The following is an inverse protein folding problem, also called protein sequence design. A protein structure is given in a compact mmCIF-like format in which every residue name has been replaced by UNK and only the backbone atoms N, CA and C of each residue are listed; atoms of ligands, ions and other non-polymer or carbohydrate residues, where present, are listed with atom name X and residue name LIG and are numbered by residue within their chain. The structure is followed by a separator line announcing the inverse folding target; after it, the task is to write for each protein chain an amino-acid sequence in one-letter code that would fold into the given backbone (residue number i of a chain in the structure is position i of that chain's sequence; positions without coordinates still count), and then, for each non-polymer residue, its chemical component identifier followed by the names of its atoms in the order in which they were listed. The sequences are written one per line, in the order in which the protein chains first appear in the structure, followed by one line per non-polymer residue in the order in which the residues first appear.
data_IF_820034592205
#
_entry.id   IF_820034592205
#
_cell.length_a   1.000
_cell.length_b   1.000
_cell.length_c   1.000
_cell.angle_alpha   90.00
_cell.angle_beta   90.00
_cell.angle_gamma   90.00
#
_symmetry.space_group_name_H-M   'P 1'
#
loop_
_entity.id
_entity.type
_entity.pdbx_description
1 polymer ?
#
# COMPACT_ATOMS: atom_id res chain seq x y z
N UNK A 1 2.83 -21.30 55.83
CA UNK A 1 2.00 -22.09 54.77
C UNK A 1 0.59 -21.75 55.40
N UNK A 2 -0.49 -21.47 54.12
CA UNK A 2 -0.23 -21.97 52.74
C UNK A 2 -1.44 -21.26 52.29
N UNK A 3 -0.39 -21.08 50.41
CA UNK A 3 -1.01 -21.05 49.17
C UNK A 3 -2.14 -20.43 49.52
N UNK A 4 -2.72 -19.47 49.38
CA UNK A 4 -3.89 -18.37 48.94
C UNK A 4 -3.85 -17.61 47.73
N UNK A 5 -3.12 -16.89 46.66
CA UNK A 5 -3.06 -15.67 46.49
C UNK A 5 -3.01 -15.66 44.89
N UNK A 6 -2.33 -16.69 44.25
CA UNK A 6 -1.81 -16.71 43.14
C UNK A 6 -2.80 -17.10 42.27
N UNK A 7 -3.51 -17.70 42.72
CA UNK A 7 -4.45 -18.09 41.84
C UNK A 7 -5.73 -17.18 41.32
N UNK A 8 -6.03 -15.79 41.40
CA UNK A 8 -6.74 -15.08 41.45
C UNK A 8 -6.36 -14.07 40.15
N UNK A 9 -5.71 -13.88 39.49
CA UNK A 9 -5.11 -13.07 38.63
C UNK A 9 -5.29 -14.33 37.55
N UNK A 10 -5.78 -15.73 37.39
CA UNK A 10 -5.36 -16.29 36.33
C UNK A 10 -6.90 -16.56 36.27
N UNK A 11 -7.44 -16.42 37.33
CA UNK A 11 -8.84 -17.07 37.33
C UNK A 11 -9.42 -16.32 36.44
N UNK A 12 -9.32 -14.57 37.17
CA UNK A 12 -9.90 -13.96 36.13
C UNK A 12 -9.50 -13.22 34.86
N UNK A 13 -8.06 -14.21 34.53
CA UNK A 13 -7.57 -13.78 33.19
C UNK A 13 -8.31 -14.61 32.58
N UNK A 14 -9.20 -16.10 33.00
CA UNK A 14 -9.39 -17.47 32.40
C UNK A 14 -11.16 -16.61 32.21
N UNK A 15 -11.49 -15.83 33.62
CA UNK A 15 -13.03 -15.53 33.41
C UNK A 15 -13.57 -14.25 32.53
N UNK A 16 -12.50 -13.86 32.22
CA UNK A 16 -12.00 -12.64 30.99
C UNK A 16 -12.43 -13.29 29.55
N UNK A 17 -11.30 -14.51 29.40
CA UNK A 17 -11.75 -15.16 28.34
C UNK A 17 -12.46 -16.19 28.16
N UNK A 18 -13.23 -16.23 28.92
CA UNK A 18 -14.50 -17.20 29.18
C UNK A 18 -15.83 -16.01 28.76
N UNK A 19 -15.79 -14.62 29.26
CA UNK A 19 -16.97 -13.65 28.76
C UNK A 19 -16.28 -13.22 27.61
N UNK A 20 -15.30 -13.30 26.97
CA UNK A 20 -15.66 -13.23 25.66
C UNK A 20 -15.96 -13.98 24.27
N UNK A 21 -16.73 -14.69 24.86
CA UNK A 21 -17.71 -15.37 23.65
C UNK A 21 -18.31 -14.44 23.19
N UNK A 22 -18.34 -13.55 22.15
CA UNK A 22 -18.77 -12.49 21.45
C UNK A 22 -19.69 -13.58 20.64
N UNK A 23 -21.24 -13.42 20.65
CA UNK A 23 -22.17 -14.27 20.07
C UNK A 23 -22.10 -14.18 18.48
N UNK A 24 -21.33 -12.77 17.88
CA UNK A 24 -21.31 -12.66 16.73
C UNK A 24 -19.97 -12.86 15.99
N UNK A 25 -19.21 -13.23 16.36
CA UNK A 25 -17.55 -13.60 16.18
C UNK A 25 -17.44 -15.07 15.31
N UNK A 26 -16.88 -14.88 14.19
CA UNK A 26 -16.74 -16.15 13.20
C UNK A 26 -15.99 -17.14 13.80
N UNK A 27 -16.41 -18.52 13.49
CA UNK A 27 -15.61 -19.22 14.78
C UNK A 27 -14.48 -20.47 13.86
N UNK A 28 -13.64 -19.16 14.51
CA UNK A 28 -12.02 -19.42 13.42
C UNK A 28 -11.18 -19.12 14.79
N UNK A 29 -9.80 -19.82 14.14
CA UNK A 29 -9.00 -19.52 15.37
C UNK A 29 -8.44 -18.19 15.88
N UNK A 30 -8.31 -17.63 16.82
CA UNK A 30 -8.07 -16.31 17.61
C UNK A 30 -6.53 -15.55 16.40
N UNK A 31 -5.55 -16.49 16.23
CA UNK A 31 -4.78 -16.34 15.63
C UNK A 31 -4.95 -15.45 14.05
N UNK A 32 -6.14 -16.07 13.61
CA UNK A 32 -6.68 -15.61 12.24
C UNK A 32 -7.30 -14.26 12.27
N UNK A 33 -8.26 -14.14 13.09
CA UNK A 33 -9.04 -13.05 13.60
C UNK A 33 -8.26 -11.65 13.77
N UNK A 34 -7.44 -11.59 14.68
CA UNK A 34 -6.05 -11.14 14.98
C UNK A 34 -5.18 -10.35 13.69
N UNK A 35 -4.79 -11.84 13.31
CA UNK A 35 -4.26 -11.52 11.61
C UNK A 35 -4.86 -10.23 10.95
N UNK A 36 -6.32 -10.67 10.77
CA UNK A 36 -7.12 -9.80 10.12
C UNK A 36 -7.81 -8.83 10.47
N UNK A 37 -8.12 -8.46 11.90
CA UNK A 37 -7.74 -7.48 12.39
C UNK A 37 -6.50 -6.50 12.40
N UNK A 38 -5.33 -6.78 12.63
CA UNK A 38 -4.22 -6.17 11.83
C UNK A 38 -4.14 -5.62 10.26
N UNK A 39 -4.90 -6.69 9.43
CA UNK A 39 -4.46 -6.44 8.25
C UNK A 39 -5.42 -5.22 7.26
N UNK A 40 -6.77 -5.34 8.36
CA UNK A 40 -7.44 -4.37 7.66
C UNK A 40 -7.18 -2.97 8.28
N UNK A 41 -6.61 -2.87 9.88
CA UNK A 41 -6.18 -1.36 10.18
C UNK A 41 -5.14 -0.99 9.23
N UNK A 42 -4.11 -2.00 8.65
CA UNK A 42 -3.24 -1.47 7.86
C UNK A 42 -3.90 -1.34 6.55
N UNK A 43 -4.80 -1.73 6.18
CA UNK A 43 -5.93 -0.66 4.77
C UNK A 43 -5.82 0.42 4.99
N UNK A 44 -6.84 0.70 6.41
CA UNK A 44 -7.16 2.20 6.31
C UNK A 44 -5.91 3.16 6.68
N UNK A 45 -4.97 2.67 7.42
CA UNK A 45 -3.87 4.09 7.35
C UNK A 45 -3.17 4.25 6.01
N UNK A 46 -3.23 2.96 5.25
CA UNK A 46 -3.33 3.19 3.90
C UNK A 46 -3.80 4.63 2.94
N UNK A 47 -5.14 4.05 3.29
CA UNK A 47 -6.29 5.30 3.06
C UNK A 47 -5.91 6.74 3.43
N UNK A 48 -5.79 7.00 4.69
CA UNK A 48 -5.46 8.25 5.07
C UNK A 48 -3.92 8.81 4.75
N UNK A 49 -3.02 8.01 4.33
CA UNK A 49 -2.14 8.24 3.54
C UNK A 49 -2.15 8.26 1.98
N UNK A 50 -3.44 7.65 1.45
CA UNK A 50 -3.62 8.10 -0.01
C UNK A 50 -4.42 9.66 0.14
N UNK A 51 -5.20 10.02 1.27
CA UNK A 51 -5.28 11.48 1.15
C UNK A 51 -4.56 12.57 1.38
N UNK A 52 -3.39 12.03 2.01
CA UNK A 52 -2.17 13.03 1.94
C UNK A 52 -1.79 13.30 0.41
N UNK A 53 -1.24 12.26 0.00
CA UNK A 53 -0.88 12.21 -1.73
C UNK A 53 -1.88 13.10 -2.64
N UNK A 54 -2.89 13.38 -2.24
CA UNK A 54 -4.32 13.82 -2.95
C UNK A 54 -4.26 15.52 -2.53
N UNK A 55 -3.73 15.51 -1.62
CA UNK A 55 -3.38 16.85 -1.20
C UNK A 55 -2.38 17.61 -1.84
N UNK A 56 -1.18 16.89 -1.71
CA UNK A 56 0.43 17.10 -2.44
C UNK A 56 0.10 16.94 -3.51
N UNK A 57 -0.82 16.36 -4.37
CA UNK A 57 -1.17 16.28 -6.06
C UNK A 57 -1.43 17.80 -6.11
N UNK A 58 -2.53 18.04 -5.65
CA UNK A 58 -3.05 19.51 -5.91
C UNK A 58 -2.64 20.51 -5.57
N UNK A 59 -1.68 20.47 -4.16
CA UNK A 59 -0.68 21.71 -4.76
C UNK A 59 0.27 21.79 -5.42
N UNK A 60 0.90 20.41 -5.88
CA UNK A 60 1.87 20.22 -7.09
C UNK A 60 1.04 21.28 -8.27
N UNK A 61 -0.05 20.81 -8.41
CA UNK A 61 -0.70 21.52 -9.71
C UNK A 61 -1.44 22.63 -9.85
N UNK A 62 -1.75 23.46 -8.36
CA UNK A 62 -2.18 24.94 -7.98
C UNK A 62 -0.41 25.63 -8.33
N UNK A 63 0.28 25.03 -8.06
CA UNK A 63 1.51 25.95 -7.86
C UNK A 63 2.56 25.89 -9.39
N UNK A 64 2.02 24.82 -10.26
CA UNK A 64 2.38 24.80 -11.59
C UNK A 64 1.25 25.57 -12.19
N UNK A 65 0.68 25.47 -12.02
CA UNK A 65 0.00 26.54 -13.17
C UNK A 65 -0.34 28.12 -12.41
N UNK A 66 0.25 28.47 -11.07
CA UNK A 66 0.57 29.53 -11.14
C UNK A 66 1.27 29.74 -11.88
N UNK A 67 2.95 29.12 -11.91
CA UNK A 67 3.90 29.19 -12.26
C UNK A 67 4.08 29.35 -14.54
N UNK A 68 2.93 28.65 -14.93
CA UNK A 68 3.01 29.00 -15.91
C UNK A 68 3.14 29.96 -16.72
N UNK A 69 4.51 30.28 -16.99
CA UNK A 69 4.70 31.36 -17.90
C UNK A 69 4.81 31.02 -19.60
N UNK A 70 4.51 32.08 -20.35
CA UNK A 70 4.43 31.42 -21.89
C UNK A 70 5.85 30.73 -22.76
N UNK A 71 6.86 31.17 -21.95
CA UNK A 71 8.34 31.00 -22.37
C UNK A 71 8.22 29.55 -22.05
N UNK A 72 7.55 28.56 -20.70
CA UNK A 72 8.50 27.55 -20.28
C UNK A 72 7.32 26.36 -20.45
N UNK A 73 6.32 26.47 -21.22
CA UNK A 73 4.99 25.81 -21.17
C UNK A 73 4.88 24.40 -20.97
N UNK A 74 6.23 23.94 -22.09
CA UNK A 74 5.99 22.67 -23.06
C UNK A 74 6.78 21.63 -21.86
N UNK A 75 7.76 21.95 -21.05
CA UNK A 75 8.23 21.82 -19.94
C UNK A 75 7.56 21.13 -18.75
N UNK A 76 6.72 22.52 -18.41
CA UNK A 76 5.69 22.67 -17.23
C UNK A 76 4.56 21.64 -17.71
N UNK A 77 3.95 21.50 -19.01
CA UNK A 77 2.60 20.71 -19.14
C UNK A 77 3.19 19.45 -19.23
N UNK A 78 4.44 18.38 -19.46
CA UNK A 78 5.72 17.50 -19.35
C UNK A 78 4.65 16.91 -17.80
N UNK A 79 5.53 18.12 -17.08
CA UNK A 79 5.38 17.82 -15.31
C UNK A 79 3.95 17.71 -14.95
N UNK A 80 3.20 18.64 -15.22
CA UNK A 80 1.77 18.55 -15.14
C UNK A 80 0.69 16.85 -15.46
N UNK A 81 1.27 16.58 -16.59
CA UNK A 81 0.71 15.13 -17.04
C UNK A 81 1.47 13.89 -16.10
N UNK A 82 2.61 14.04 -15.76
CA UNK A 82 3.23 12.99 -14.58
C UNK A 82 2.46 13.27 -13.68
N UNK A 83 2.28 14.57 -12.80
CA UNK A 83 1.46 14.67 -11.97
C UNK A 83 0.14 14.15 -11.82
N UNK A 84 -1.02 13.96 -12.89
CA UNK A 84 -1.98 13.82 -13.05
C UNK A 84 -1.91 11.96 -13.41
N UNK A 85 -1.06 11.86 -13.70
CA UNK A 85 -0.62 10.43 -14.37
C UNK A 85 -0.34 9.25 -12.62
N UNK A 86 0.16 10.16 -11.61
CA UNK A 86 0.42 9.67 -10.56
C UNK A 86 -0.70 10.05 -9.64
N UNK A 87 -1.63 10.56 -9.65
CA UNK A 87 -2.58 10.79 -9.29
C UNK A 87 -3.58 9.99 -9.54
N UNK A 88 -3.92 9.78 -10.81
CA UNK A 88 -5.01 8.52 -11.75
C UNK A 88 -4.86 7.28 -11.42
N UNK A 89 -3.36 6.75 -11.30
CA UNK A 89 -2.87 5.17 -10.89
C UNK A 89 -2.93 5.07 -9.30
N UNK A 90 -3.26 6.10 -8.54
CA UNK A 90 -2.90 6.46 -7.01
C UNK A 90 -4.54 5.52 -6.87
N UNK A 91 -5.46 6.27 -7.24
CA UNK A 91 -6.95 6.89 -7.75
C UNK A 91 -7.56 4.95 -7.83
N UNK A 92 -6.93 4.71 -9.48
CA UNK A 92 -7.30 3.68 -9.35
C UNK A 92 -6.72 2.32 -8.55
N UNK A 93 -5.35 2.54 -7.90
CA UNK A 93 -5.48 1.16 -7.13
C UNK A 93 -5.85 1.11 -6.06
N UNK A 94 -6.07 2.58 -5.29
CA UNK A 94 -6.85 2.60 -3.73
C UNK A 94 -8.09 2.13 -4.19
N UNK A 95 -8.66 2.35 -5.41
CA UNK A 95 -10.57 1.71 -5.52
C UNK A 95 -10.67 0.31 -5.73
N UNK A 96 -9.28 -0.37 -6.16
CA UNK A 96 -9.23 -1.88 -6.50
C UNK A 96 -9.21 -2.37 -4.89
N UNK A 97 -8.29 -1.90 -4.00
CA UNK A 97 -8.13 -2.07 -2.78
C UNK A 97 -9.33 -2.24 -2.08
N UNK A 98 -9.54 -0.99 -2.10
CA UNK A 98 -11.27 -0.81 -1.56
C UNK A 98 -12.29 -2.28 -1.83
N UNK A 99 -12.54 -2.17 -3.09
CA UNK A 99 -13.38 -3.34 -4.09
C UNK A 99 -12.42 -4.76 -3.57
N UNK A 100 -12.06 -4.91 -3.47
CA UNK A 100 -11.02 -6.42 -2.61
C UNK A 100 -11.60 -6.44 -1.02
N UNK A 101 -11.16 -5.37 -0.44
CA UNK A 101 -11.61 -5.35 1.15
C UNK A 101 -13.26 -5.32 1.03
N UNK A 102 -13.91 -4.76 0.35
CA UNK A 102 -15.15 -5.00 0.30
C UNK A 102 -15.24 -6.50 -0.19
N UNK A 103 -15.07 -7.02 -1.12
CA UNK A 103 -15.59 -8.68 -0.80
C UNK A 103 -14.81 -9.72 -0.50
N UNK A 104 -13.50 -9.57 -0.09
CA UNK A 104 -13.32 -10.06 1.35
C UNK A 104 -14.18 -10.17 2.49
N UNK A 105 -14.65 -9.36 2.94
CA UNK A 105 -15.09 -8.97 4.61
C UNK A 105 -16.33 -8.98 4.28
N UNK A 106 -17.80 -8.98 3.16
CA UNK A 106 -18.81 -8.79 2.97
C UNK A 106 -19.67 -10.24 2.46
N UNK A 107 -18.91 -10.14 1.25
CA UNK A 107 -19.12 -11.26 0.28
C UNK A 107 -18.79 -12.64 0.58
N UNK A 108 -17.52 -12.79 0.73
CA UNK A 108 -16.61 -14.38 0.65
C UNK A 108 -15.82 -13.96 2.17
N UNK A 109 -16.46 -13.86 3.41
CA UNK A 109 -16.54 -14.19 4.72
C UNK A 109 -15.97 -15.31 4.87
N UNK A 110 -16.86 -16.03 4.59
CA UNK A 110 -16.12 -17.66 4.88
C UNK A 110 -15.53 -18.51 3.90
N UNK A 111 -14.93 -17.58 3.27
CA UNK A 111 -13.16 -18.30 2.03
C UNK A 111 -12.34 -19.35 3.68
N UNK A 112 -11.98 -20.03 2.68
CA UNK A 112 -11.04 -20.79 3.56
C UNK A 112 -10.04 -19.99 3.90
N UNK A 113 -9.32 -19.42 5.21
CA UNK A 113 -8.09 -18.38 5.96
C UNK A 113 -8.62 -17.62 5.66
N UNK A 114 -10.07 -17.01 5.57
CA UNK A 114 -10.94 -15.82 6.22
C UNK A 114 -10.67 -14.67 4.82
N UNK A 115 -11.32 -13.33 4.88
CA UNK A 115 -10.98 -12.24 4.28
C UNK A 115 -9.61 -12.47 3.64
N UNK A 116 -8.93 -12.14 4.46
CA UNK A 116 -7.37 -11.62 4.55
C UNK A 116 -6.46 -12.58 3.38
N UNK A 117 -7.22 -13.99 3.30
CA UNK A 117 -6.69 -14.99 2.23
C UNK A 117 -7.11 -15.07 1.15
N UNK A 118 -8.57 -14.59 1.11
CA UNK A 118 -9.30 -14.13 -0.11
C UNK A 118 -8.56 -13.09 -0.63
N UNK A 119 -8.29 -11.46 -0.17
CA UNK A 119 -7.57 -10.49 -0.89
C UNK A 119 -5.80 -10.93 -1.60
N UNK A 120 -5.38 -12.13 -0.73
CA UNK A 120 -4.29 -12.19 -1.19
C UNK A 120 -4.54 -13.25 -2.99
N UNK A 121 -5.71 -14.16 -3.04
CA UNK A 121 -5.61 -14.80 -3.45
C UNK A 121 -6.35 -14.23 -4.99
N UNK A 122 -7.42 -13.22 -4.88
CA UNK A 122 -8.10 -12.33 -5.57
C UNK A 122 -6.94 -11.41 -6.44
N UNK A 123 -6.04 -10.92 -5.55
CA UNK A 123 -5.05 -9.93 -5.87
C UNK A 123 -4.47 -10.45 -7.15
N UNK A 124 -4.23 -11.87 -7.28
CA UNK A 124 -2.52 -12.27 -7.87
C UNK A 124 -3.24 -12.08 -9.09
N UNK A 125 -4.25 -12.30 -9.63
CA UNK A 125 -4.84 -11.82 -11.44
C UNK A 125 -5.76 -10.77 -11.76
N UNK A 126 -5.58 -9.22 -10.27
CA UNK A 126 -6.31 -8.16 -10.54
C UNK A 126 -5.01 -7.06 -11.00
N UNK A 127 -5.60 -6.27 -12.34
CA UNK A 127 -5.26 -4.57 -12.81
C UNK A 127 -4.50 -4.06 -11.32
N UNK A 128 -5.29 -3.99 -10.43
CA UNK A 128 -5.02 -3.44 -8.97
C UNK A 128 -3.66 -3.43 -9.03
N UNK A 129 -2.66 -4.65 -8.89
CA UNK A 129 -1.17 -4.62 -8.73
C UNK A 129 -0.64 -4.31 -10.16
N UNK A 130 -0.98 -4.43 -11.11
CA UNK A 130 0.11 -3.70 -12.18
C UNK A 130 0.04 -1.77 -12.22
N UNK A 131 -1.17 -1.17 -11.52
CA UNK A 131 -1.34 0.25 -11.11
C UNK A 131 -0.29 0.57 -10.12
N UNK A 132 -0.21 -0.33 -9.03
CA UNK A 132 0.68 0.06 -8.20
C UNK A 132 1.83 -0.03 -8.14
N UNK A 133 2.57 -1.07 -9.48
CA UNK A 133 3.92 -0.71 -9.32
C UNK A 133 4.43 0.26 -10.55
N UNK A 134 2.99 0.57 -11.27
CA UNK A 134 3.40 1.75 -12.33
C UNK A 134 3.44 3.18 -11.13
N UNK A 135 2.10 2.93 -10.60
CA UNK A 135 2.43 4.07 -9.79
C UNK A 135 3.47 4.81 -9.08
N UNK A 136 4.09 3.01 -8.32
CA UNK A 136 5.95 3.31 -7.31
C UNK A 136 7.01 3.70 -8.48
N UNK A 137 7.13 3.23 -9.54
CA UNK A 137 7.56 3.67 -10.63
C UNK A 137 8.10 5.46 -11.59
N UNK A 138 6.46 5.73 -11.23
CA UNK A 138 6.21 7.22 -11.51
C UNK A 138 7.21 7.88 -10.39
N UNK A 139 6.67 7.03 -9.12
CA UNK A 139 6.64 8.13 -8.01
C UNK A 139 8.36 8.28 -7.95
N UNK A 140 9.17 7.03 -7.83
CA UNK A 140 10.79 7.24 -7.79
C UNK A 140 11.27 8.18 -9.00
N UNK A 141 11.13 8.02 -10.09
CA UNK A 141 10.97 8.90 -11.06
C UNK A 141 10.81 10.18 -10.73
N UNK A 142 9.56 10.38 -10.23
CA UNK A 142 9.59 11.61 -9.58
C UNK A 142 10.60 12.30 -8.45
N UNK A 143 10.73 11.42 -7.55
CA UNK A 143 11.75 11.79 -6.47
C UNK A 143 13.20 11.95 -7.47
N UNK A 144 13.72 10.95 -8.12
CA UNK A 144 15.25 11.36 -8.92
C UNK A 144 14.78 13.10 -9.23
N UNK A 145 13.90 12.83 -10.24
CA UNK A 145 13.97 14.19 -11.13
C UNK A 145 13.97 15.21 -9.89
N UNK A 146 13.19 15.53 -8.82
CA UNK A 146 13.20 16.33 -7.81
C UNK A 146 14.74 16.66 -6.96
N UNK A 147 15.18 15.33 -7.06
CA UNK A 147 16.77 15.82 -6.35
C UNK A 147 17.98 16.26 -7.36
N UNK A 148 17.41 16.05 -8.46
CA UNK A 148 18.27 16.47 -9.69
C UNK A 148 17.98 18.14 -10.05
N UNK A 149 16.50 18.72 -10.16
CA UNK A 149 16.03 19.99 -9.72
C UNK A 149 17.14 20.55 -8.60
N UNK A 150 16.91 19.98 -7.37
CA UNK A 150 17.45 20.74 -5.97
C UNK A 150 18.93 21.17 -6.07
N UNK A 151 19.59 20.12 -6.74
CA UNK A 151 21.15 20.11 -6.77
C UNK A 151 21.63 20.81 -7.78
N UNK A 152 20.83 21.33 -8.92
CA UNK A 152 21.17 21.99 -10.09
C UNK A 152 22.19 23.31 -9.78
N UNK A 153 22.38 23.71 -8.86
CA UNK A 153 23.29 24.90 -8.08
C UNK A 153 24.76 24.23 -7.23
N UNK A 154 23.96 23.44 -7.08
CA UNK A 154 25.43 23.20 -5.62
C UNK A 154 26.62 22.26 -6.02
N UNK A 155 28.13 22.78 -5.33
CA UNK A 155 29.13 22.73 -5.27
C UNK A 155 29.55 21.23 -5.34
N UNK A 156 28.75 20.47 -4.46
CA UNK A 156 29.11 18.92 -4.20
C UNK A 156 28.91 18.03 -5.61
N UNK A 157 29.87 16.87 -5.86
CA UNK A 157 30.20 16.35 -6.85
C UNK A 157 28.98 15.29 -7.23
N UNK A 158 27.94 15.78 -8.30
CA UNK A 158 26.58 15.56 -8.97
C UNK A 158 26.80 14.18 -8.96
N UNK A 159 27.63 13.32 -9.13
CA UNK A 159 27.77 11.87 -9.35
C UNK A 159 27.32 10.99 -8.16
N UNK A 160 28.09 11.55 -7.24
CA UNK A 160 27.63 10.68 -5.79
C UNK A 160 26.02 10.53 -5.10
N UNK A 161 25.23 12.38 -4.85
CA UNK A 161 24.09 12.42 -5.02
C UNK A 161 23.33 11.58 -5.87
N UNK A 162 23.71 11.64 -7.32
CA UNK A 162 22.83 11.07 -8.14
C UNK A 162 23.00 9.26 -8.13
N UNK A 163 23.67 8.77 -7.99
CA UNK A 163 24.31 7.51 -7.72
C UNK A 163 22.69 6.80 -6.33
N UNK A 164 22.91 7.82 -5.59
CA UNK A 164 22.45 7.16 -4.47
C UNK A 164 20.69 7.00 -4.67
N UNK A 165 19.80 7.75 -5.76
CA UNK A 165 18.65 7.60 -5.85
C UNK A 165 18.84 6.59 -6.97
N UNK A 166 19.47 6.72 -7.94
CA UNK A 166 19.39 5.59 -9.33
C UNK A 166 19.57 3.99 -8.98
N UNK A 167 20.72 4.06 -7.76
CA UNK A 167 20.34 2.89 -7.16
C UNK A 167 19.63 2.02 -6.66
N UNK A 168 18.60 2.94 -5.70
CA UNK A 168 17.36 2.78 -5.32
C UNK A 168 16.36 2.80 -6.24
N UNK A 169 16.20 2.74 -7.05
CA UNK A 169 15.11 3.31 -8.68
C UNK A 169 15.42 1.79 -9.15
N UNK A 170 16.85 1.42 -9.34
CA UNK A 170 16.97 0.22 -9.89
C UNK A 170 16.84 -1.05 -8.64
N UNK A 171 16.98 -0.98 -7.91
CA UNK A 171 16.46 -1.95 -6.80
C UNK A 171 14.84 -1.54 -6.86
N UNK A 172 14.11 -0.81 -6.84
CA UNK A 172 13.03 -0.50 -6.88
C UNK A 172 12.02 -1.23 -7.97
N UNK A 173 13.30 -1.36 -9.54
CA UNK A 173 12.58 -1.82 -10.72
C UNK A 173 12.51 -3.53 -10.51
N UNK A 174 13.33 -3.84 -9.92
CA UNK A 174 14.29 -5.35 -9.86
C UNK A 174 13.53 -5.87 -8.76
N UNK A 175 12.74 -5.24 -7.78
CA UNK A 175 12.08 -6.10 -6.66
C UNK A 175 10.53 -5.96 -7.56
N UNK A 176 10.10 -4.63 -8.23
CA UNK A 176 8.54 -4.59 -8.96
C UNK A 176 8.62 -6.11 -10.14
N UNK A 177 9.70 -6.09 -10.31
CA UNK A 177 9.46 -7.45 -11.83
C UNK A 177 9.49 -8.75 -10.37
N UNK A 178 10.12 -8.62 -9.71
CA UNK A 178 10.54 -10.44 -9.19
C UNK A 178 8.59 -10.38 -8.79
N UNK A 179 8.59 -9.35 -7.91
CA UNK A 179 6.85 -9.19 -7.36
C UNK A 179 5.47 -9.62 -8.03
N UNK A 180 5.89 -9.60 -9.54
CA UNK A 180 4.79 -8.97 -10.40
C UNK A 180 5.22 -10.66 -11.07
N UNK A 181 6.45 -11.47 -11.07
CA UNK A 181 6.45 -12.88 -11.40
C UNK A 181 5.81 -13.58 -10.25
N UNK A 182 6.11 -13.38 -9.21
CA UNK A 182 5.87 -14.19 -8.20
C UNK A 182 4.57 -14.22 -8.37
N UNK A 183 3.71 -13.07 -8.78
CA UNK A 183 2.14 -12.73 -8.77
C UNK A 183 1.56 -13.87 -9.60
N UNK A 184 1.97 -13.57 -10.29
CA UNK A 184 1.53 -14.69 -11.64
C UNK A 184 1.80 -15.85 -11.78
N UNK A 185 2.96 -16.48 -11.15
CA UNK A 185 3.31 -17.93 -10.82
C UNK A 185 2.33 -18.75 -9.80
N UNK A 186 1.97 -17.91 -8.96
CA UNK A 186 1.07 -18.22 -8.04
C UNK A 186 -0.12 -18.27 -8.60
N UNK A 187 -0.98 -17.65 -9.38
CA UNK A 187 -2.21 -17.58 -9.58
C UNK A 187 -2.12 -18.82 -11.01
N UNK A 188 -0.91 -19.31 -11.70
CA UNK A 188 -1.16 -20.26 -12.15
C UNK A 188 -0.89 -21.45 -11.56
N UNK A 189 -0.56 -21.65 -10.32
CA UNK A 189 -0.84 -22.85 -9.63
C UNK A 189 -2.33 -23.23 -9.12
N UNK A 190 -2.88 -22.08 -8.86
CA UNK A 190 -4.54 -22.18 -8.39
C UNK A 190 -5.64 -22.53 -9.24
N UNK A 191 -4.94 -22.08 -11.34
CA UNK A 191 -5.98 -22.32 -12.11
C UNK A 191 -6.06 -23.78 -12.65
N UNK A 192 -4.64 -24.57 -11.43
CA UNK A 192 -4.59 -26.19 -12.08
C UNK A 192 -5.30 -27.23 -11.38
N UNK A 193 -5.94 -26.50 -10.51
CA UNK A 193 -6.69 -27.43 -9.87
C UNK A 193 -8.02 -27.32 -9.10
#
# INVERSE_FOLDING_TARGET
MKYGSTSAPIQLARGQAMSSVKPWRPDEPAATIHAEGAWLQGAFISKIFYGIIIVLSWQCLSLLWRQTTRSNYKTKMSFLAIVFAIFSFSTLHSGYDMKAIQLGFVENRNFPGGPSAYATLSRSDTPGNIACILMQWLCDALLIWRFVMIYRGCVAPMWLLAATPITVYLGSIVIGILFTIKKLTSGSGVRRT
#
